data_IF_807645330505
#
_entry.id   IF_807645330505
#
_cell.length_a   1.000
_cell.length_b   1.000
_cell.length_c   1.000
_cell.angle_alpha   90.00
_cell.angle_beta   90.00
_cell.angle_gamma   90.00
#
_symmetry.space_group_name_H-M   'P 1'
#
loop_
_entity.id
_entity.type
_entity.pdbx_description
1 polymer ?
#
# COMPACT_ATOMS: atom_id res chain seq x y z
N UNK A 1 4.91 -40.90 46.59
CA UNK A 1 4.25 -40.42 45.48
C UNK A 1 4.75 -39.03 45.12
N UNK A 2 5.38 -38.90 43.81
CA UNK A 2 6.03 -37.64 43.74
C UNK A 2 5.24 -36.85 42.49
N UNK A 3 4.54 -35.27 42.50
CA UNK A 3 3.97 -35.23 42.01
C UNK A 3 4.67 -34.50 40.90
N UNK A 4 5.23 -34.80 39.44
CA UNK A 4 5.38 -33.96 38.57
C UNK A 4 4.47 -33.19 38.21
N UNK A 5 5.14 -31.39 38.50
CA UNK A 5 4.53 -30.23 38.14
C UNK A 5 4.47 -30.21 36.71
N UNK A 6 4.04 -30.55 35.53
CA UNK A 6 4.26 -30.07 34.24
C UNK A 6 3.51 -28.35 33.78
N UNK A 7 5.41 -28.01 33.68
CA UNK A 7 5.18 -26.63 33.81
C UNK A 7 5.15 -26.22 32.05
N UNK A 8 3.50 -25.46 32.28
CA UNK A 8 3.03 -25.26 30.75
C UNK A 8 3.98 -24.34 30.43
N UNK A 9 4.45 -24.48 29.34
CA UNK A 9 5.99 -23.54 28.50
C UNK A 9 5.14 -22.82 27.42
N UNK A 10 4.56 -21.80 28.17
CA UNK A 10 4.46 -20.37 27.06
C UNK A 10 5.49 -19.49 27.50
N UNK A 11 6.38 -20.32 25.77
CA UNK A 11 7.19 -19.17 25.15
C UNK A 11 7.28 -17.86 25.53
N UNK A 12 8.19 -16.95 26.14
CA UNK A 12 8.26 -15.94 26.18
C UNK A 12 8.02 -14.83 24.92
N UNK A 13 7.42 -14.52 24.20
CA UNK A 13 7.93 -14.10 23.39
C UNK A 13 9.01 -12.65 22.98
N UNK A 14 10.39 -12.65 22.47
CA UNK A 14 11.12 -12.03 22.81
C UNK A 14 10.65 -10.42 22.39
N UNK A 15 11.41 -9.60 23.36
CA UNK A 15 10.94 -8.03 23.58
C UNK A 15 11.13 -7.47 21.80
N UNK A 16 11.28 -7.99 21.09
CA UNK A 16 11.72 -7.64 19.94
C UNK A 16 10.14 -7.93 19.08
N UNK A 17 9.63 -8.94 19.03
CA UNK A 17 8.01 -9.77 19.15
C UNK A 17 6.84 -8.82 19.54
N UNK A 18 7.22 -8.56 20.92
CA UNK A 18 6.51 -7.43 21.70
C UNK A 18 6.16 -6.46 21.06
N UNK A 19 7.73 -5.80 20.88
CA UNK A 19 7.44 -4.06 20.18
C UNK A 19 6.80 -4.35 18.47
N UNK A 20 7.30 -5.26 18.00
CA UNK A 20 6.56 -5.96 16.45
C UNK A 20 5.17 -5.70 16.75
N UNK A 21 4.45 -6.24 17.78
CA UNK A 21 2.71 -6.28 17.86
C UNK A 21 2.17 -4.82 18.51
N UNK A 22 3.08 -4.25 18.97
CA UNK A 22 2.82 -2.85 19.60
C UNK A 22 2.88 -1.77 18.09
N UNK A 23 3.87 -1.83 17.18
CA UNK A 23 4.29 -1.08 16.11
C UNK A 23 3.32 -1.35 15.23
N UNK A 24 2.96 -2.44 15.11
CA UNK A 24 1.55 -2.93 13.86
C UNK A 24 -0.22 -2.45 14.62
N UNK A 25 -0.33 -2.66 16.04
CA UNK A 25 -1.17 -1.92 16.73
C UNK A 25 -1.98 -0.63 16.43
N UNK A 26 -0.50 0.00 16.63
CA UNK A 26 -0.74 1.62 16.38
C UNK A 26 -0.67 1.90 15.15
N UNK A 27 -1.32 1.35 14.16
CA UNK A 27 -1.73 1.61 12.58
C UNK A 27 -0.31 2.32 12.01
N UNK A 28 0.76 2.52 12.30
CA UNK A 28 1.92 3.10 11.74
C UNK A 28 2.43 2.10 10.29
N UNK A 29 1.87 0.77 10.02
CA UNK A 29 2.25 0.13 8.64
C UNK A 29 1.03 0.84 7.78
N UNK A 30 0.17 2.02 8.20
CA UNK A 30 -0.66 2.84 7.19
C UNK A 30 -0.85 4.38 6.96
N UNK A 31 -0.24 5.13 6.35
CA UNK A 31 0.43 6.10 6.43
C UNK A 31 -0.81 7.34 5.58
N UNK A 32 -1.49 8.12 5.85
CA UNK A 32 -2.09 9.07 4.89
C UNK A 32 -1.62 9.98 4.20
N UNK A 33 -2.15 10.01 3.18
CA UNK A 33 -0.78 11.37 1.89
C UNK A 33 -1.31 12.22 2.44
N UNK A 34 -1.79 12.94 3.18
CA UNK A 34 -2.02 14.13 3.77
C UNK A 34 -0.86 13.94 4.77
N UNK A 35 -0.04 13.34 5.47
CA UNK A 35 1.17 13.73 6.53
C UNK A 35 2.38 13.32 5.65
N UNK A 36 2.20 13.49 4.21
CA UNK A 36 3.58 12.92 3.72
C UNK A 36 4.30 14.32 3.42
N UNK A 37 5.60 14.85 3.77
CA UNK A 37 6.26 15.81 3.88
C UNK A 37 6.55 16.51 2.87
N UNK A 38 6.78 15.67 1.53
CA UNK A 38 7.32 16.17 0.66
C UNK A 38 5.89 15.90 -0.72
N UNK A 39 5.35 17.20 -1.03
CA UNK A 39 4.15 17.16 -1.12
C UNK A 39 4.44 18.50 -2.22
N UNK A 40 4.88 18.26 -3.62
CA UNK A 40 5.44 19.36 -4.72
C UNK A 40 4.26 19.95 -5.12
N UNK A 41 4.01 21.09 -5.70
CA UNK A 41 3.08 21.81 -6.27
C UNK A 41 1.33 21.67 -5.32
N UNK A 42 1.84 21.70 -3.86
CA UNK A 42 0.72 21.54 -3.33
C UNK A 42 -0.05 23.35 -2.96
N UNK A 43 -1.32 23.06 -3.38
CA UNK A 43 -1.96 24.12 -3.62
C UNK A 43 -2.90 24.52 -5.09
N UNK A 44 -3.72 25.17 -5.17
CA UNK A 44 -4.33 25.66 -6.42
C UNK A 44 -3.40 25.97 -7.73
N UNK A 45 -3.25 26.15 -8.88
CA UNK A 45 -4.55 25.09 -9.50
C UNK A 45 -4.10 23.00 -9.42
N UNK A 46 -3.16 23.01 -8.64
CA UNK A 46 -2.44 21.94 -8.68
C UNK A 46 -2.96 20.57 -7.77
N UNK A 47 -2.56 20.46 -6.26
CA UNK A 47 -2.69 19.83 -5.63
C UNK A 47 -3.68 19.98 -4.51
N UNK A 48 -4.23 19.47 -4.13
CA UNK A 48 -5.39 19.59 -2.63
C UNK A 48 -5.30 18.78 -1.54
N UNK A 49 -5.17 19.23 -0.37
CA UNK A 49 -5.95 18.47 0.77
C UNK A 49 -7.65 18.95 0.61
N UNK A 50 -8.36 17.65 0.72
CA UNK A 50 -9.37 17.61 0.68
C UNK A 50 -9.94 17.12 1.33
N UNK A 51 -11.53 17.28 1.72
CA UNK A 51 -12.28 16.24 3.03
C UNK A 51 -13.19 15.30 2.09
N UNK A 52 -13.25 13.78 2.65
CA UNK A 52 -13.80 12.98 1.56
C UNK A 52 -13.80 11.68 2.59
N UNK A 53 -15.63 12.34 3.21
CA UNK A 53 -16.13 11.45 3.74
C UNK A 53 -15.87 10.18 4.06
N UNK A 54 -16.22 9.47 2.46
CA UNK A 54 -16.09 8.28 1.88
C UNK A 54 -14.38 7.60 2.02
N UNK A 55 -13.67 8.36 1.88
CA UNK A 55 -11.95 7.88 2.47
C UNK A 55 -11.98 7.40 3.33
N UNK A 56 -10.97 6.40 3.84
CA UNK A 56 -10.52 5.73 5.23
C UNK A 56 -9.59 6.65 6.15
N UNK A 57 -9.84 7.67 5.93
CA UNK A 57 -8.56 8.94 6.25
C UNK A 57 -9.65 9.73 6.89
N UNK A 58 -10.71 10.36 6.12
CA UNK A 58 -11.49 11.38 6.20
C UNK A 58 -10.98 12.78 5.44
N UNK A 59 -9.22 13.03 4.63
CA UNK A 59 -8.71 14.25 3.91
C UNK A 59 -7.90 13.13 3.51
N UNK A 60 -7.74 13.63 2.37
CA UNK A 60 -7.00 12.79 0.83
C UNK A 60 -6.50 13.87 0.48
N UNK A 61 -5.24 13.62 -0.93
CA UNK A 61 -4.91 14.22 -1.70
C UNK A 61 -5.33 14.66 -3.00
N UNK A 62 -5.87 15.16 -3.76
CA UNK A 62 -6.54 15.77 -4.62
C UNK A 62 -5.49 15.85 -5.80
N UNK A 63 -5.04 15.12 -7.15
CA UNK A 63 -4.17 15.78 -7.88
C UNK A 63 -5.63 16.06 -8.94
N UNK A 64 -5.61 17.67 -8.94
CA UNK A 64 -6.71 18.46 -10.57
C UNK A 64 -5.73 18.37 -11.32
N UNK A 65 -4.53 18.22 -11.29
CA UNK A 65 -3.67 18.53 -12.66
C UNK A 65 -2.03 19.14 -12.19
N UNK A 66 -1.29 18.71 -12.81
CA UNK A 66 -0.01 18.75 -13.16
C UNK A 66 0.92 18.22 -14.03
N UNK A 67 1.93 18.89 -14.50
CA UNK A 67 2.58 18.28 -15.38
C UNK A 67 4.43 17.44 -15.07
N UNK A 68 4.79 18.12 -13.43
CA UNK A 68 5.70 17.60 -12.66
C UNK A 68 4.84 16.75 -11.26
N UNK A 69 4.51 15.81 -11.27
CA UNK A 69 4.08 14.86 -9.83
C UNK A 69 5.21 14.67 -9.04
N UNK A 70 5.26 14.61 -7.92
CA UNK A 70 5.93 14.58 -6.86
C UNK A 70 5.48 14.41 -5.51
N UNK A 71 5.49 13.28 -4.58
CA UNK A 71 4.69 13.36 -3.40
C UNK A 71 5.54 12.15 -2.93
N UNK A 72 6.09 12.79 -1.60
CA UNK A 72 7.17 11.86 -1.01
C UNK A 72 6.39 11.85 0.80
N UNK A 73 6.44 10.56 1.10
CA UNK A 73 6.42 9.73 2.48
C UNK A 73 7.52 8.73 2.82
N UNK A 74 7.52 8.30 3.98
CA UNK A 74 8.39 7.77 5.00
C UNK A 74 7.46 6.55 6.23
N UNK A 75 7.63 5.49 6.11
CA UNK A 75 7.37 4.35 7.00
C UNK A 75 8.92 4.34 7.88
N UNK A 76 8.93 5.44 9.54
CA UNK A 76 10.29 4.84 10.16
C UNK A 76 10.12 3.47 10.58
N UNK A 77 11.38 3.20 10.68
CA UNK A 77 11.81 1.89 11.45
C UNK A 77 10.66 0.90 11.29
N UNK A 78 11.00 0.37 9.76
CA UNK A 78 9.87 -0.83 9.17
C UNK A 78 10.69 -2.03 9.62
N UNK A 79 10.40 -3.02 10.25
CA UNK A 79 10.60 -3.97 10.86
C UNK A 79 11.04 -5.34 9.40
N UNK A 80 11.87 -5.85 9.77
CA UNK A 80 12.11 -7.15 8.46
C UNK A 80 11.07 -8.25 8.10
N UNK A 81 11.09 -8.43 7.30
CA UNK A 81 9.70 -9.06 6.79
C UNK A 81 9.37 -9.14 4.88
N UNK A 82 8.14 -9.77 4.68
CA UNK A 82 7.53 -9.50 3.70
C UNK A 82 6.17 -8.75 3.85
N UNK A 83 5.57 -7.57 2.68
CA UNK A 83 4.91 -6.58 3.21
C UNK A 83 4.47 -6.74 1.69
N UNK A 84 3.31 -6.74 1.42
CA UNK A 84 2.27 -5.98 0.30
C UNK A 84 2.20 -4.74 0.41
N UNK A 85 2.17 -3.82 -0.97
CA UNK A 85 2.40 -2.53 -0.67
C UNK A 85 0.94 -1.88 -1.02
N UNK A 86 -0.08 -1.33 -0.51
CA UNK A 86 -1.40 -0.79 -0.77
C UNK A 86 -1.47 0.14 -0.69
N UNK A 87 -2.08 0.81 -1.77
CA UNK A 87 -2.77 2.53 -1.61
C UNK A 87 -3.95 2.44 -1.92
N UNK A 88 -5.20 2.99 -1.33
CA UNK A 88 -6.00 3.72 -1.38
C UNK A 88 -6.47 4.62 -2.52
N UNK A 89 -6.78 4.66 -3.73
CA UNK A 89 -7.28 5.46 -4.68
C UNK A 89 -8.03 5.54 -5.57
N UNK A 90 -8.98 6.80 -5.44
CA UNK A 90 -10.11 6.74 -6.49
C UNK A 90 -9.64 7.69 -7.36
N UNK A 91 -10.38 7.79 -8.77
CA UNK A 91 -10.15 8.30 -9.79
C UNK A 91 -11.70 8.63 -10.28
N UNK A 92 -11.31 10.20 -10.72
CA UNK A 92 -12.69 11.40 -11.23
C UNK A 92 -12.16 11.78 -12.44
N UNK A 93 -12.61 11.90 -14.03
CA UNK A 93 -12.28 12.09 -15.00
C UNK A 93 -10.72 12.16 -14.92
N UNK A 94 -10.28 10.97 -14.51
CA UNK A 94 -8.48 10.51 -15.04
C UNK A 94 -8.23 11.19 -16.17
N UNK A 95 -6.96 11.22 -16.28
CA UNK A 95 -6.75 11.29 -17.16
C UNK A 95 -4.62 12.03 -17.63
N UNK A 96 -4.45 11.05 -18.60
CA UNK A 96 -2.60 11.12 -19.09
C UNK A 96 -2.71 11.61 -20.38
N UNK A 97 -2.42 13.09 -20.70
CA UNK A 97 -1.75 13.38 -21.73
C UNK A 97 -0.85 13.15 -22.44
N UNK A 98 -1.53 12.79 -24.07
CA UNK A 98 -0.34 12.20 -24.65
C UNK A 98 0.30 13.08 -25.81
N UNK A 99 1.00 14.47 -25.67
CA UNK A 99 1.49 15.04 -27.03
C UNK A 99 3.22 14.25 -27.02
N UNK A 100 3.08 13.65 -27.78
CA UNK A 100 4.49 12.90 -28.27
C UNK A 100 5.20 12.01 -27.33
N UNK A 101 4.61 12.00 -26.30
CA UNK A 101 5.60 11.10 -25.30
C UNK A 101 4.32 10.07 -24.33
N UNK A 102 5.40 9.52 -23.55
CA UNK A 102 4.45 8.60 -22.32
C UNK A 102 4.14 8.88 -21.12
N UNK A 103 3.04 9.70 -21.14
CA UNK A 103 3.11 10.60 -19.36
C UNK A 103 2.61 9.24 -18.62
N UNK A 104 3.34 8.97 -17.36
CA UNK A 104 3.36 8.40 -16.54
C UNK A 104 3.16 8.58 -15.14
N UNK A 105 2.25 7.70 -14.26
CA UNK A 105 2.90 8.06 -12.61
C UNK A 105 3.61 6.75 -12.08
N UNK A 106 4.31 7.04 -11.53
CA UNK A 106 4.96 5.62 -10.74
C UNK A 106 4.94 5.45 -9.30
N UNK A 107 4.50 4.56 -8.72
CA UNK A 107 4.08 4.31 -7.59
C UNK A 107 4.87 3.56 -6.97
N UNK A 108 6.29 4.28 -5.80
CA UNK A 108 7.28 3.44 -5.60
C UNK A 108 7.33 3.13 -4.16
N UNK A 109 8.05 1.91 -3.39
CA UNK A 109 8.53 1.70 -1.80
C UNK A 109 10.15 1.38 -2.00
N UNK A 110 10.94 2.22 -1.62
CA UNK A 110 12.26 1.39 -1.15
C UNK A 110 12.95 1.68 -0.28
N UNK A 111 13.06 0.75 0.77
CA UNK A 111 14.22 0.77 1.86
C UNK A 111 15.29 1.08 1.52
N UNK A 112 15.43 1.78 2.67
CA UNK A 112 17.07 1.94 2.98
C UNK A 112 18.26 1.43 1.95
N UNK A 113 19.33 2.25 1.87
CA UNK A 113 20.33 1.15 0.97
C UNK A 113 20.68 -0.58 2.08
N UNK A 114 20.82 -0.79 1.50
CA UNK A 114 21.54 -2.88 1.88
C UNK A 114 20.14 -3.51 3.03
N UNK A 115 18.73 -2.34 2.63
CA UNK A 115 17.69 -3.30 3.64
C UNK A 115 16.79 -3.96 2.37
N UNK A 116 16.75 -3.98 1.16
CA UNK A 116 16.15 -4.60 0.47
C UNK A 116 16.09 -4.26 -0.87
N UNK A 117 15.41 -4.62 -1.72
CA UNK A 117 15.23 -4.40 -3.11
C UNK A 117 13.88 -3.32 -3.31
N UNK A 118 14.07 -2.64 -4.24
CA UNK A 118 12.71 -1.05 -4.52
C UNK A 118 12.01 -1.92 -4.93
N UNK A 119 10.69 -1.65 -4.56
CA UNK A 119 8.88 -1.82 -5.57
C UNK A 119 8.69 -0.66 -6.72
N UNK A 120 8.63 -0.64 -7.62
CA UNK A 120 8.51 0.66 -8.32
C UNK A 120 7.14 -0.28 -9.48
N UNK A 121 5.84 0.43 -9.08
CA UNK A 121 4.99 -0.08 -10.16
C UNK A 121 4.60 1.24 -11.28
N UNK A 122 4.57 1.27 -12.47
CA UNK A 122 4.56 2.10 -13.61
C UNK A 122 3.03 2.39 -14.18
N UNK A 123 2.21 3.36 -13.95
CA UNK A 123 0.77 3.74 -14.28
C UNK A 123 0.98 4.47 -15.72
N UNK A 124 0.65 4.03 -16.46
CA UNK A 124 0.28 4.44 -18.40
C UNK A 124 -1.09 4.67 -18.65
N UNK A 125 -1.54 5.67 -19.60
CA UNK A 125 -2.68 5.42 -20.12
C UNK A 125 -3.54 4.43 -20.77
N UNK A 126 -2.39 3.33 -21.09
CA UNK A 126 -2.95 2.43 -20.69
C UNK A 126 -3.70 1.18 -19.62
N UNK A 127 -2.79 1.21 -18.43
CA UNK A 127 -3.48 0.91 -16.87
C UNK A 127 -4.23 1.76 -16.26
N UNK A 128 -4.27 2.65 -16.56
CA UNK A 128 -5.02 3.91 -15.77
C UNK A 128 -6.47 3.24 -16.16
N UNK A 129 -6.36 3.45 -17.74
CA UNK A 129 -7.63 3.07 -18.31
C UNK A 129 -8.63 1.67 -17.87
N UNK A 130 -7.67 0.32 -17.65
CA UNK A 130 -7.93 -0.36 -17.00
C UNK A 130 -8.25 -0.68 -15.68
N UNK A 131 -7.70 -0.21 -14.97
CA UNK A 131 -8.31 0.08 -13.64
C UNK A 131 -9.77 1.17 -13.71
N UNK A 132 -10.01 1.93 -14.47
CA UNK A 132 -11.28 2.65 -14.47
C UNK A 132 -12.13 1.85 -14.94
N UNK A 133 -11.58 0.88 -15.65
CA UNK A 133 -12.66 -0.10 -16.10
C UNK A 133 -13.22 -1.22 -15.35
N UNK A 134 -11.92 -1.51 -14.12
CA UNK A 134 -12.37 -2.52 -13.48
C UNK A 134 -13.02 -1.87 -12.60
N UNK A 135 -12.47 -0.79 -11.67
CA UNK A 135 -12.98 -0.13 -10.35
C UNK A 135 -14.24 0.72 -10.89
N UNK A 136 -14.27 0.79 -11.63
CA UNK A 136 -15.23 2.31 -12.10
C UNK A 136 -14.48 3.67 -11.76
N UNK A 137 -15.23 4.88 -11.99
CA UNK A 137 -14.88 6.15 -11.51
C UNK A 137 -15.73 6.79 -10.33
N UNK A 138 -15.31 7.23 -9.89
CA UNK A 138 -15.40 8.37 -8.35
C UNK A 138 -15.46 7.11 -7.64
N UNK A 139 -14.74 5.98 -7.38
CA UNK A 139 -15.33 4.69 -6.09
C UNK A 139 -13.82 4.74 -5.83
N UNK A 140 -13.64 4.30 -4.82
CA UNK A 140 -12.22 3.95 -3.50
C UNK A 140 -11.98 2.63 -3.79
N UNK A 141 -11.15 2.66 -3.87
CA UNK A 141 -9.88 0.93 -4.17
C UNK A 141 -9.26 0.64 -3.52
N UNK A 142 -8.25 -0.20 -3.48
CA UNK A 142 -7.33 -0.61 -3.56
C UNK A 142 -6.25 -1.26 -4.33
N UNK A 143 -5.14 -0.23 -4.61
CA UNK A 143 -4.16 -0.72 -5.71
C UNK A 143 -3.04 -1.24 -4.97
N UNK A 144 -2.86 -2.59 -4.91
CA UNK A 144 -1.75 -3.79 -4.89
C UNK A 144 -0.82 -3.38 -6.14
N UNK A 145 0.77 -2.72 -5.45
CA UNK A 145 1.80 -2.45 -6.13
C UNK A 145 2.90 -3.99 -6.32
N UNK A 146 2.43 -4.80 -5.38
CA UNK A 146 3.00 -6.33 -5.11
C UNK A 146 3.98 -6.16 -3.82
N UNK A 147 4.84 -7.15 -3.97
CA UNK A 147 5.66 -7.44 -2.67
C UNK A 147 6.62 -6.78 -2.06
N UNK A 148 7.25 -6.35 -1.22
CA UNK A 148 7.93 -5.34 -0.59
C UNK A 148 9.09 -6.70 0.53
N UNK A 149 10.24 -7.18 0.04
CA UNK A 149 10.79 -7.74 1.13
C UNK A 149 11.97 -6.51 1.94
N UNK A 150 11.87 -6.65 3.17
CA UNK A 150 12.78 -5.70 4.06
C UNK A 150 13.61 -6.82 4.54
N UNK A 151 15.06 -7.09 4.65
CA UNK A 151 15.49 -7.63 5.21
C UNK A 151 16.42 -7.41 6.17
N UNK A 152 16.14 -6.39 6.87
CA UNK A 152 16.80 -5.44 7.71
C UNK A 152 15.82 -4.25 8.05
N UNK A 153 15.90 -4.09 9.60
CA UNK A 153 15.34 -2.93 9.96
C UNK A 153 15.91 -1.44 9.51
N UNK A 154 14.81 -0.68 8.92
CA UNK A 154 14.81 0.54 8.20
C UNK A 154 13.66 1.45 7.90
N UNK A 155 14.38 2.57 7.60
CA UNK A 155 13.34 3.18 7.27
C UNK A 155 12.51 2.97 5.38
N UNK A 156 11.56 3.29 5.32
CA UNK A 156 11.08 2.95 4.01
C UNK A 156 10.14 4.20 3.50
N UNK A 157 11.30 4.39 2.47
CA UNK A 157 10.54 5.92 1.45
C UNK A 157 9.22 5.38 0.80
N UNK A 158 8.43 5.90 0.36
CA UNK A 158 7.44 5.56 -0.41
C UNK A 158 7.03 6.73 -0.86
N UNK A 159 7.15 6.47 -2.71
CA UNK A 159 6.85 8.19 -3.39
C UNK A 159 5.90 7.95 -4.43
N UNK A 160 4.66 8.87 -4.59
CA UNK A 160 3.86 9.19 -5.76
C UNK A 160 4.91 10.12 -6.91
N UNK A 161 5.57 9.73 -7.88
CA UNK A 161 5.90 10.25 -9.38
C UNK A 161 5.48 10.38 -10.70
N UNK A 162 5.41 11.39 -11.29
CA UNK A 162 5.67 11.74 -12.66
C UNK A 162 6.32 12.88 -13.42
N UNK A 163 7.65 12.68 -13.52
CA UNK A 163 8.62 13.77 -13.50
C UNK A 163 8.95 13.56 -14.95
N UNK A 164 8.10 13.86 -15.85
CA UNK A 164 8.16 13.24 -17.24
C UNK A 164 7.59 14.53 -18.10
N UNK A 165 7.27 15.43 -17.36
CA UNK A 165 6.52 17.24 -18.54
C UNK A 165 5.21 16.84 -19.04
N UNK A 166 4.54 15.68 -18.95
CA UNK A 166 3.43 15.20 -19.34
C UNK A 166 2.43 15.63 -18.40
N UNK A 167 1.03 16.31 -18.78
CA UNK A 167 0.24 16.75 -17.73
C UNK A 167 -0.79 15.37 -17.77
N UNK A 168 -0.68 15.34 -16.19
CA UNK A 168 -2.11 14.61 -15.27
C UNK A 168 -3.04 14.69 -14.57
N UNK A 169 -4.15 14.38 -14.22
CA UNK A 169 -5.52 14.68 -13.31
C UNK A 169 -6.05 14.19 -12.82
N UNK A 170 -6.95 13.95 -12.31
CA UNK A 170 -8.30 13.01 -11.63
C UNK A 170 -7.75 12.34 -10.89
N UNK A 171 -6.71 12.28 -9.96
CA UNK A 171 -6.49 11.64 -8.50
C UNK A 171 -6.43 11.94 -7.74
N UNK A 172 -6.76 10.92 -6.76
CA UNK A 172 -7.16 11.03 -4.90
C UNK A 172 -6.53 9.74 -4.75
N UNK A 173 -5.80 10.52 -3.76
CA UNK A 173 -4.52 9.27 -2.92
C UNK A 173 -5.05 9.49 -1.61
N UNK A 174 -5.78 8.40 -0.75
CA UNK A 174 -6.02 8.55 0.62
C UNK A 174 -4.29 8.26 1.52
N UNK A 175 -4.19 6.80 1.49
CA UNK A 175 -3.43 6.30 2.04
C UNK A 175 -2.37 5.33 1.17
N UNK A 176 -0.90 5.04 2.26
CA UNK A 176 -0.24 4.06 1.46
C UNK A 176 0.13 3.51 3.34
N UNK A 177 -0.18 1.69 2.62
CA UNK A 177 -0.17 1.06 3.80
C UNK A 177 0.74 0.12 3.30
N UNK A 178 1.73 -0.67 4.23
CA UNK A 178 2.76 -1.77 4.69
C UNK A 178 1.98 -2.84 5.16
N UNK A 179 1.39 -4.13 4.20
CA UNK A 179 0.20 -4.62 5.18
C UNK A 179 1.19 -6.52 5.00
N UNK A 180 1.60 -6.99 6.37
CA UNK A 180 2.05 -8.07 6.56
C UNK A 180 1.41 -9.25 5.57
N UNK A 181 2.38 -9.73 5.05
CA UNK A 181 2.20 -11.23 3.94
C UNK A 181 1.93 -12.22 5.31
N UNK A 182 2.46 -12.39 6.49
CA UNK A 182 2.11 -13.56 7.60
C UNK A 182 0.20 -13.12 8.08
N UNK A 183 0.56 -12.13 8.06
CA UNK A 183 -0.77 -11.54 8.61
C UNK A 183 -1.98 -11.76 7.79
N UNK A 184 -2.16 -11.56 6.68
CA UNK A 184 -3.05 -12.05 5.35
C UNK A 184 -3.14 -13.96 5.50
N UNK A 185 -2.12 -14.29 5.51
CA UNK A 185 -2.43 -16.10 6.29
C UNK A 185 -2.86 -16.18 7.33
N UNK A 186 -2.87 -15.48 8.52
CA UNK A 186 -3.53 -15.53 9.37
C UNK A 186 -5.43 -15.19 9.36
N UNK A 187 -5.49 -14.50 8.74
CA UNK A 187 -6.90 -13.60 8.47
C UNK A 187 -7.32 -15.09 7.72
N UNK A 188 -6.92 -15.09 6.46
CA UNK A 188 -7.51 -16.63 5.45
C UNK A 188 -7.93 -17.39 5.92
N UNK A 189 -6.84 -17.74 7.26
CA UNK A 189 -7.55 -19.77 7.97
C UNK A 189 -8.38 -19.26 8.94
N UNK A 190 -8.68 -17.78 9.44
CA UNK A 190 -9.40 -17.63 10.84
C UNK A 190 -10.90 -18.03 9.80
N UNK A 191 -10.67 -17.08 8.86
CA UNK A 191 -11.90 -17.42 7.46
C UNK A 191 -12.47 -18.42 7.10
N UNK A 192 -11.32 -19.45 6.73
CA UNK A 192 -11.53 -20.64 6.70
C UNK A 192 -12.35 -21.32 7.74
N UNK A 193 -11.70 -21.59 8.90
CA UNK A 193 -12.27 -22.10 10.26
C UNK A 193 -13.73 -21.41 10.59
N UNK A 194 -14.43 -20.12 10.19
CA UNK A 194 -15.44 -19.30 10.78
C UNK A 194 -16.29 -20.06 9.48
N UNK A 195 -16.00 -20.50 8.41
CA UNK A 195 -17.32 -20.74 6.95
C UNK A 195 -17.56 -22.12 6.91
N UNK A 196 -16.62 -22.56 7.42
CA UNK A 196 -16.85 -24.29 7.03
C UNK A 196 -16.63 -24.71 5.68
N UNK A 197 -16.09 -23.81 5.11
CA UNK A 197 -16.02 -24.12 3.41
C UNK A 197 -14.78 -25.13 2.93
N UNK A 198 -15.04 -26.29 2.76
CA UNK A 198 -13.63 -26.78 2.47
C UNK A 198 -14.19 -26.69 0.89
N UNK A 199 -13.00 -26.36 0.41
CA UNK A 199 -12.72 -26.60 -1.02
C UNK A 199 -12.11 -27.98 -1.17
N UNK A 200 -13.13 -28.82 -1.87
CA UNK A 200 -12.87 -30.16 -2.81
C UNK A 200 -11.76 -29.65 -3.53
N UNK A 201 -10.71 -30.53 -3.27
CA UNK A 201 -9.88 -30.17 -4.64
C UNK A 201 -10.51 -30.93 -5.83
N UNK A 202 -10.61 -30.63 -6.63
CA UNK A 202 -11.31 -31.09 -8.05
C UNK A 202 -10.13 -31.88 -8.90
N UNK A 203 -10.05 -32.69 -8.71
CA UNK A 203 -8.86 -33.91 -9.91
C UNK A 203 -9.50 -33.62 -11.24
N UNK A 204 -8.91 -32.56 -11.89
CA UNK A 204 -8.86 -32.53 -13.25
C UNK A 204 -8.36 -33.77 -13.93
N UNK A 205 -9.12 -34.85 -14.30
CA UNK A 205 -8.70 -35.80 -15.24
C UNK A 205 -8.79 -35.42 -16.34
N UNK A 206 -7.31 -35.14 -17.05
CA UNK A 206 -7.30 -34.66 -18.98
C UNK A 206 -7.39 -36.31 -19.35
N UNK A 207 -7.94 -36.52 -20.30
CA UNK A 207 -8.54 -37.57 -21.09
C UNK A 207 -7.92 -37.24 -22.44
#
# INVERSE_FOLDING_TARGET
MEGKLVASGKTAKTENEAFKEVYFRLGRTKLPLVDFYGIVHLGDPYLKKVTDPESSSGSVIYLKTVCWLQVDGKFPAVFPGNYRVLWGIKLEDAYMHKDDGEACVYYKATPEEGCGAQLSCKWDKEKLRKEEEQHGTNIWFVYDTGELTIESMCDVHVEIHGRNGYWCGGFYWDYVQLKSVKDQQSEATKFKKNTGIHLRKGSCKVM
#
